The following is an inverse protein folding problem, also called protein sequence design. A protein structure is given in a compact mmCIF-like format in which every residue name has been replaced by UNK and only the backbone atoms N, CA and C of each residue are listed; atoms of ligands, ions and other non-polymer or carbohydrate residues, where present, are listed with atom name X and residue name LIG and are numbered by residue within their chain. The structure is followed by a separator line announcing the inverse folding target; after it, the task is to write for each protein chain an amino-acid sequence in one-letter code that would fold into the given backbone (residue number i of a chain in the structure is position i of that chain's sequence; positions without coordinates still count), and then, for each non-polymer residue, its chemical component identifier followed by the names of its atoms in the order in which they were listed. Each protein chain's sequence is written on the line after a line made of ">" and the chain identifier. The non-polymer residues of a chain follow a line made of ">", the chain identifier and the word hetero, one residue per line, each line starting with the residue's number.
data_IF_725022453486
#
_entry.id   IF_725022453486
#
_cell.length_a   1.000
_cell.length_b   1.000
_cell.length_c   1.000
_cell.angle_alpha   90.00
_cell.angle_beta   90.00
_cell.angle_gamma   90.00
#
_symmetry.space_group_name_H-M   'P 1'
#
loop_
_entity.id
_entity.type
_entity.pdbx_description
1 polymer ?
#
# COMPACT_ATOMS: atom_id res chain seq x y z
N UNK A 1 21.65 10.45 34.03
CA UNK A 1 20.72 10.18 33.98
C UNK A 1 19.94 11.52 33.23
N UNK A 2 20.23 12.63 34.03
CA UNK A 2 19.37 14.04 32.90
C UNK A 2 20.03 14.55 31.71
N UNK A 3 20.48 13.58 30.58
CA UNK A 3 21.08 13.83 29.27
C UNK A 3 20.00 13.17 28.47
N UNK A 4 19.06 12.64 29.18
CA UNK A 4 18.12 11.30 27.89
C UNK A 4 16.91 12.09 27.72
N UNK A 5 16.73 13.20 28.45
CA UNK A 5 15.01 13.76 28.59
C UNK A 5 15.07 15.11 27.34
N UNK A 6 15.92 15.36 27.28
CA UNK A 6 16.52 16.64 26.12
C UNK A 6 15.47 16.44 24.49
N UNK A 7 15.33 15.15 24.43
CA UNK A 7 15.12 14.77 22.85
C UNK A 7 13.79 14.27 23.09
N UNK A 8 13.33 13.46 23.50
CA UNK A 8 12.72 12.36 23.70
C UNK A 8 11.19 13.32 23.75
N UNK A 9 10.32 12.91 22.22
CA UNK A 9 8.82 13.43 22.19
C UNK A 9 7.99 12.64 22.79
N UNK A 10 7.63 12.95 24.18
CA UNK A 10 6.59 12.14 24.66
C UNK A 10 5.26 11.84 24.01
N UNK A 11 5.00 12.50 23.11
CA UNK A 11 3.41 12.48 22.11
C UNK A 11 3.75 11.21 21.19
N UNK A 12 4.94 10.83 20.56
CA UNK A 12 5.37 10.28 19.80
C UNK A 12 5.46 8.76 20.53
N UNK A 13 6.69 8.76 21.51
CA UNK A 13 6.39 7.51 22.41
C UNK A 13 5.13 7.07 22.80
N UNK A 14 4.05 7.61 23.26
CA UNK A 14 2.83 7.61 23.22
C UNK A 14 1.68 6.82 22.18
N UNK A 15 1.71 7.53 21.90
CA UNK A 15 1.33 7.03 20.16
C UNK A 15 2.39 5.69 19.54
N UNK A 16 2.97 5.40 19.45
CA UNK A 16 4.10 3.89 19.79
C UNK A 16 3.51 3.31 20.18
N UNK A 17 3.49 3.74 21.35
CA UNK A 17 2.89 2.62 22.73
C UNK A 17 1.21 2.17 22.75
N UNK A 18 0.71 2.96 21.83
CA UNK A 18 -0.75 2.94 21.93
C UNK A 18 -0.78 2.11 20.59
N UNK A 19 -0.07 2.51 19.64
CA UNK A 19 -0.15 1.81 18.17
C UNK A 19 0.45 -0.08 18.95
N UNK A 20 1.41 0.06 19.56
CA UNK A 20 1.51 -1.31 19.75
C UNK A 20 0.90 -2.13 20.66
N UNK A 21 -0.04 -1.49 21.47
CA UNK A 21 -1.05 -2.20 22.70
C UNK A 21 -2.34 -2.06 21.18
N UNK A 22 -2.67 -1.46 20.56
CA UNK A 22 -3.82 -1.43 19.47
C UNK A 22 -3.15 -2.64 18.21
N UNK A 23 -2.33 -2.90 17.91
CA UNK A 23 -1.44 -3.75 17.37
C UNK A 23 -1.31 -5.57 17.69
N UNK A 24 -1.49 -5.66 18.54
CA UNK A 24 -1.26 -7.11 19.82
C UNK A 24 -2.49 -7.10 19.97
N UNK A 25 -3.52 -6.27 20.42
CA UNK A 25 -5.16 -6.43 20.24
C UNK A 25 -5.66 -7.24 18.87
N UNK A 26 -5.58 -6.28 18.00
CA UNK A 26 -5.56 -6.64 16.91
C UNK A 26 -5.31 -7.99 16.21
N UNK A 27 -3.75 -8.35 17.04
CA UNK A 27 -3.78 -9.75 16.44
C UNK A 27 -4.18 -10.98 17.65
N UNK A 28 -4.56 -10.37 18.87
CA UNK A 28 -4.96 -11.56 19.55
C UNK A 28 -6.61 -11.69 19.43
N UNK A 29 -7.32 -10.51 18.76
CA UNK A 29 -8.50 -10.74 18.81
C UNK A 29 -9.06 -9.76 17.13
N UNK A 30 -8.90 -10.35 16.25
CA UNK A 30 -8.87 -10.04 14.50
C UNK A 30 -9.90 -9.37 14.58
N UNK A 31 -10.08 -8.38 14.32
CA UNK A 31 -11.02 -7.24 13.34
C UNK A 31 -12.04 -6.62 14.21
N UNK A 32 -11.83 -7.47 15.54
CA UNK A 32 -13.30 -6.96 16.68
C UNK A 32 -13.15 -5.67 16.96
N UNK A 33 -14.74 -5.40 17.10
CA UNK A 33 -15.02 -3.91 17.25
C UNK A 33 -16.30 -3.82 17.88
N UNK A 34 -15.67 -3.00 19.42
CA UNK A 34 -16.82 -2.65 20.53
C UNK A 34 -18.02 -2.04 19.68
N UNK A 35 -19.75 -2.35 19.84
CA UNK A 35 -20.49 -1.79 19.95
C UNK A 35 -20.61 -0.71 20.76
N UNK A 36 -21.19 0.62 19.35
CA UNK A 36 -20.97 1.79 20.08
C UNK A 36 -22.79 1.99 20.91
N UNK A 37 -22.05 2.89 22.21
CA UNK A 37 -23.46 2.49 22.77
C UNK A 37 -24.34 4.02 22.76
N UNK A 38 -23.72 4.75 22.19
CA UNK A 38 -24.00 6.41 21.97
C UNK A 38 -24.92 6.33 20.73
N UNK A 39 -24.71 5.22 19.43
CA UNK A 39 -25.50 4.92 18.46
C UNK A 39 -26.22 3.95 18.05
N UNK A 40 -26.95 3.70 17.36
CA UNK A 40 -27.60 2.48 16.45
C UNK A 40 -26.98 2.09 16.25
N UNK A 41 -25.89 0.42 15.82
CA UNK A 41 -25.05 0.02 15.35
C UNK A 41 -25.48 0.04 13.46
N UNK A 42 -26.91 -0.37 13.53
CA UNK A 42 -27.44 -0.10 11.87
C UNK A 42 -27.01 1.43 11.36
N UNK A 43 -27.10 2.71 12.01
CA UNK A 43 -26.62 3.68 11.56
C UNK A 43 -24.74 3.88 11.23
N UNK A 44 -24.12 3.26 12.61
CA UNK A 44 -22.71 2.88 12.65
C UNK A 44 -22.35 2.33 11.18
N UNK A 45 -22.93 1.42 10.89
CA UNK A 45 -22.57 -0.02 10.21
C UNK A 45 -23.19 0.09 8.70
N UNK A 46 -23.52 1.26 8.35
CA UNK A 46 -24.98 1.26 7.34
C UNK A 46 -24.31 1.14 6.10
N UNK A 47 -22.67 1.49 5.73
CA UNK A 47 -21.86 0.63 4.82
C UNK A 47 -21.25 -0.63 4.92
N UNK A 48 -21.77 -1.46 5.81
CA UNK A 48 -21.24 -2.95 5.49
C UNK A 48 -22.47 -4.12 5.21
N UNK A 49 -22.31 -4.92 4.42
CA UNK A 49 -22.92 -5.87 4.55
C UNK A 49 -22.35 -7.27 5.01
N UNK A 50 -23.40 -7.99 4.93
CA UNK A 50 -22.73 -9.58 5.55
C UNK A 50 -22.65 -10.26 4.20
N UNK A 51 -21.32 -11.35 4.43
CA UNK A 51 -21.01 -12.32 3.22
C UNK A 51 -21.27 -13.75 4.16
N UNK A 52 -22.06 -14.40 3.44
CA UNK A 52 -22.21 -15.96 4.00
C UNK A 52 -20.57 -16.11 3.82
N UNK A 53 -19.77 -16.17 2.88
CA UNK A 53 -18.79 -16.50 2.08
C UNK A 53 -17.61 -15.67 1.65
N UNK A 54 -16.33 -15.37 2.74
CA UNK A 54 -15.43 -14.32 1.91
C UNK A 54 -14.97 -15.00 0.61
N UNK A 55 -14.64 -16.21 0.50
CA UNK A 55 -14.36 -16.62 -0.88
C UNK A 55 -15.46 -16.52 -1.95
N UNK A 56 -16.63 -17.36 -1.72
CA UNK A 56 -17.37 -17.71 -3.00
C UNK A 56 -18.40 -16.99 -3.23
N UNK A 57 -19.38 -16.08 -2.11
CA UNK A 57 -20.08 -14.89 -2.51
C UNK A 57 -19.35 -14.06 -3.55
N UNK A 58 -20.26 -13.38 -4.53
CA UNK A 58 -20.26 -12.51 -5.43
C UNK A 58 -20.13 -11.38 -4.87
N UNK A 59 -19.11 -10.44 -5.40
CA UNK A 59 -18.96 -8.84 -5.19
C UNK A 59 -18.23 -7.95 -6.29
N UNK A 60 -18.93 -7.12 -6.60
CA UNK A 60 -18.94 -5.98 -8.12
C UNK A 60 -17.66 -5.20 -7.90
N UNK A 61 -16.67 -5.37 -8.35
CA UNK A 61 -15.55 -4.16 -8.14
C UNK A 61 -16.35 -2.96 -8.58
N UNK A 62 -17.05 -2.80 -9.33
CA UNK A 62 -17.70 -1.30 -10.26
C UNK A 62 -18.77 -0.55 -8.90
N UNK A 63 -19.03 -1.28 -8.30
CA UNK A 63 -20.21 -1.21 -7.69
C UNK A 63 -20.12 0.18 -6.71
N UNK A 64 -19.02 0.77 -5.94
CA UNK A 64 -18.66 1.76 -4.82
C UNK A 64 -17.55 2.34 -5.11
N UNK A 65 -17.22 2.74 -6.61
CA UNK A 65 -16.02 3.32 -6.82
C UNK A 65 -16.04 4.91 -6.42
N UNK A 66 -14.67 4.98 -5.48
CA UNK A 66 -14.88 6.85 -5.24
C UNK A 66 -14.20 7.51 -6.53
N UNK A 67 -14.33 8.73 -6.03
CA UNK A 67 -14.32 9.50 -7.90
C UNK A 67 -13.08 9.82 -8.03
N UNK A 68 -11.82 9.20 -7.52
CA UNK A 68 -10.42 9.28 -7.94
C UNK A 68 -10.39 8.16 -8.70
N UNK A 69 -11.34 7.18 -8.57
CA UNK A 69 -11.29 5.78 -9.89
C UNK A 69 -11.18 6.83 -11.22
N UNK A 70 -12.12 7.86 -11.10
CA UNK A 70 -12.60 8.01 -12.80
C UNK A 70 -10.94 8.82 -13.27
N UNK A 71 -10.18 8.98 -12.77
CA UNK A 71 -8.98 10.00 -12.97
C UNK A 71 -7.93 8.80 -13.44
N UNK A 72 -8.27 7.59 -12.75
CA UNK A 72 -6.85 6.49 -13.36
C UNK A 72 -7.09 5.91 -14.70
N UNK A 73 -5.97 5.22 -14.91
CA UNK A 73 -5.75 4.71 -15.95
C UNK A 73 -6.05 2.92 -15.53
N UNK A 74 -6.78 2.22 -16.61
CA UNK A 74 -6.90 0.75 -16.42
C UNK A 74 -6.71 0.38 -17.67
N UNK A 75 -5.56 -0.55 -17.28
CA UNK A 75 -5.50 -1.83 -18.46
C UNK A 75 -6.73 -2.75 -19.06
N UNK A 76 -6.85 -3.18 -20.01
CA UNK A 76 -8.01 -3.78 -20.03
C UNK A 76 -7.88 -5.86 -20.21
N UNK A 77 -6.24 -5.50 -20.77
CA UNK A 77 -4.75 -7.13 -19.81
C UNK A 77 -4.00 -6.28 -19.34
N UNK A 78 -3.42 -6.43 -18.56
CA UNK A 78 -2.27 -5.85 -18.05
C UNK A 78 -0.94 -6.30 -18.77
N UNK A 79 -0.73 -8.36 -18.85
CA UNK A 79 -0.34 -9.24 -18.65
C UNK A 79 0.49 -9.10 -20.23
N UNK A 80 -0.48 -9.05 -20.59
CA UNK A 80 -1.19 -8.96 -22.23
C UNK A 80 -0.32 -7.80 -23.37
N UNK A 81 -0.94 -6.51 -22.42
CA UNK A 81 -0.45 -5.08 -22.69
C UNK A 81 1.59 -5.06 -22.86
N UNK A 82 1.51 -5.43 -21.23
CA UNK A 82 3.45 -5.53 -21.24
C UNK A 82 3.67 -6.52 -22.19
N UNK A 83 3.48 -7.59 -22.42
CA UNK A 83 3.86 -8.30 -23.39
C UNK A 83 4.76 -7.82 -24.61
N UNK A 84 3.32 -6.94 -25.46
CA UNK A 84 3.72 -6.34 -26.27
C UNK A 84 4.23 -5.07 -26.26
N UNK A 85 4.37 -4.35 -25.53
CA UNK A 85 5.75 -3.16 -25.07
C UNK A 85 6.64 -3.72 -25.14
N UNK A 86 7.24 -4.41 -24.42
CA UNK A 86 8.51 -5.23 -24.25
C UNK A 86 9.01 -5.95 -25.82
N UNK A 87 8.22 -6.57 -26.70
CA UNK A 87 8.18 -6.89 -27.79
C UNK A 87 8.48 -5.66 -29.16
N UNK A 88 7.64 -4.93 -28.48
CA UNK A 88 7.94 -3.91 -29.86
C UNK A 88 9.07 -3.07 -29.11
N UNK A 89 9.76 -2.65 -27.90
CA UNK A 89 11.00 -2.23 -27.44
C UNK A 89 12.45 -2.86 -28.23
N UNK A 90 12.38 -4.33 -27.97
CA UNK A 90 13.20 -4.86 -28.86
C UNK A 90 13.29 -4.93 -30.45
N UNK A 91 12.33 -4.86 -30.95
CA UNK A 91 12.34 -3.89 -32.40
C UNK A 91 12.38 -2.07 -33.27
N UNK A 92 12.96 -1.16 -31.87
CA UNK A 92 12.69 -0.01 -31.85
C UNK A 92 14.32 0.39 -32.25
N UNK A 93 14.48 0.91 -33.69
CA UNK A 93 15.71 0.92 -33.70
C UNK A 93 15.85 2.72 -32.59
N UNK A 94 17.00 2.41 -32.29
CA UNK A 94 17.86 3.78 -31.61
C UNK A 94 19.14 3.80 -31.45
N UNK A 95 19.65 4.20 -30.28
CA UNK A 95 20.79 4.43 -29.56
C UNK A 95 21.23 2.98 -29.07
N UNK A 96 22.27 2.27 -29.28
CA UNK A 96 22.62 1.45 -28.76
C UNK A 96 22.99 1.13 -27.50
N UNK A 97 23.69 0.16 -26.53
CA UNK A 97 24.30 0.28 -25.55
C UNK A 97 25.65 0.61 -25.61
N UNK A 98 26.62 1.61 -25.14
CA UNK A 98 27.53 1.77 -25.14
C UNK A 98 28.67 2.98 -25.82
N UNK A 99 27.52 3.61 -26.64
CA UNK A 99 27.54 4.92 -27.18
C UNK A 99 27.38 5.93 -26.01
N UNK A 100 28.39 6.98 -26.39
CA UNK A 100 28.37 8.37 -25.59
C UNK A 100 27.55 8.97 -26.45
N UNK A 101 26.56 9.58 -25.95
CA UNK A 101 25.27 10.64 -26.35
C UNK A 101 25.06 11.70 -25.41
N UNK A 102 24.76 13.22 -26.09
CA UNK A 102 24.08 14.14 -25.67
C UNK A 102 22.71 14.17 -25.80
N UNK A 103 21.83 14.07 -24.75
CA UNK A 103 20.81 14.23 -24.38
C UNK A 103 20.07 15.63 -24.31
N UNK A 104 19.55 16.09 -25.36
CA UNK A 104 18.64 17.62 -25.30
C UNK A 104 17.18 17.18 -24.44
N UNK A 105 16.54 17.38 -23.26
CA UNK A 105 15.49 17.49 -22.94
C UNK A 105 14.66 18.80 -22.30
N UNK A 106 13.77 19.05 -23.06
CA UNK A 106 13.18 19.86 -23.44
C UNK A 106 12.28 20.04 -22.17
N UNK A 107 11.81 21.66 -21.62
CA UNK A 107 10.84 21.82 -20.35
C UNK A 107 11.14 21.42 -18.99
N UNK A 108 12.27 21.87 -19.07
CA UNK A 108 13.59 21.56 -17.71
C UNK A 108 13.19 22.94 -16.80
N UNK A 109 12.56 22.96 -15.83
CA UNK A 109 12.09 23.73 -14.94
C UNK A 109 13.89 24.38 -14.11
N UNK A 110 13.94 25.73 -14.30
CA UNK A 110 15.33 26.51 -14.16
C UNK A 110 15.43 25.93 -12.60
N UNK A 111 14.60 26.42 -11.94
CA UNK A 111 14.48 26.32 -10.34
C UNK A 111 14.80 24.95 -9.78
N UNK A 112 14.19 23.67 -10.51
CA UNK A 112 14.68 22.46 -10.39
C UNK A 112 16.16 22.02 -10.80
N UNK A 113 16.58 22.69 -11.86
CA UNK A 113 18.10 23.10 -12.40
C UNK A 113 19.39 23.34 -11.28
N UNK A 114 18.74 24.79 -11.12
CA UNK A 114 19.24 25.44 -10.06
C UNK A 114 19.79 24.38 -8.86
N UNK A 115 18.99 24.17 -8.14
CA UNK A 115 18.53 22.90 -7.01
C UNK A 115 19.27 21.97 -7.40
N UNK A 116 19.62 21.29 -8.39
CA UNK A 116 20.51 20.07 -9.09
C UNK A 116 21.61 20.57 -8.95
N UNK A 117 22.14 21.89 -9.87
CA UNK A 117 23.32 21.71 -9.88
C UNK A 117 24.17 22.05 -8.35
N UNK A 118 23.67 22.56 -7.38
CA UNK A 118 24.31 22.80 -6.17
C UNK A 118 23.95 20.95 -5.30
N UNK A 119 23.42 20.31 -5.77
CA UNK A 119 23.33 19.11 -4.40
C UNK A 119 24.72 18.72 -4.94
N UNK A 120 25.81 18.57 -6.10
CA UNK A 120 26.62 17.82 -6.56
C UNK A 120 25.91 16.52 -6.66
N UNK A 121 24.52 16.01 -7.09
CA UNK A 121 24.27 14.35 -7.38
C UNK A 121 24.20 13.82 -8.52
N UNK A 122 24.95 12.36 -8.64
CA UNK A 122 24.70 12.10 -9.86
C UNK A 122 23.47 12.06 -10.84
N UNK A 123 23.51 12.06 -12.02
CA UNK A 123 22.64 12.04 -12.83
C UNK A 123 22.08 10.67 -13.14
N UNK A 124 21.21 10.05 -13.00
CA UNK A 124 20.40 8.55 -13.72
C UNK A 124 19.10 8.79 -14.57
N UNK A 125 19.40 8.82 -15.78
CA UNK A 125 18.28 8.87 -16.83
C UNK A 125 18.15 7.55 -17.81
N UNK A 126 16.66 7.69 -17.43
CA UNK A 126 15.76 6.02 -17.69
C UNK A 126 14.70 6.47 -18.60
N UNK A 127 14.97 5.89 -19.49
CA UNK A 127 13.82 5.55 -20.40
C UNK A 127 12.44 5.25 -20.15
N UNK A 128 10.94 5.51 -20.62
CA UNK A 128 9.65 4.97 -19.58
C UNK A 128 9.61 4.42 -20.84
N UNK A 129 8.89 3.12 -20.25
CA UNK A 129 7.58 2.72 -21.28
C UNK A 129 6.35 3.45 -21.77
N UNK A 130 5.95 2.90 -22.85
CA UNK A 130 4.22 3.24 -23.09
C UNK A 130 3.60 3.26 -21.97
N UNK A 131 2.55 4.28 -21.63
CA UNK A 131 2.16 4.40 -20.61
C UNK A 131 2.30 4.47 -19.02
N UNK A 132 3.65 4.30 -18.77
CA UNK A 132 4.11 4.37 -17.23
C UNK A 132 4.28 5.62 -16.75
N UNK A 133 3.98 6.84 -17.46
CA UNK A 133 3.42 8.47 -17.08
C UNK A 133 2.30 8.14 -16.55
N UNK A 134 1.18 7.15 -16.97
CA UNK A 134 -0.20 7.44 -16.29
C UNK A 134 -0.40 6.84 -15.02
N UNK A 135 -0.98 7.54 -14.47
CA UNK A 135 -1.56 6.90 -12.68
C UNK A 135 -2.32 5.85 -12.77
N UNK A 136 -2.34 5.04 -12.16
CA UNK A 136 -3.09 3.60 -11.75
C UNK A 136 -2.84 3.39 -10.38
N UNK A 137 -3.68 2.09 -9.91
CA UNK A 137 -3.63 1.33 -8.69
C UNK A 137 -2.76 0.62 -8.83
N UNK A 138 -0.97 0.33 -8.09
CA UNK A 138 -0.25 -0.37 -7.95
C UNK A 138 -0.39 -1.37 -6.92
N UNK A 139 -0.34 -2.55 -7.36
CA UNK A 139 -0.10 -3.49 -5.72
C UNK A 139 1.26 -4.28 -5.72
N UNK A 140 1.87 -4.05 -4.98
CA UNK A 140 2.84 -4.66 -4.49
C UNK A 140 2.97 -5.73 -3.23
N UNK A 141 3.65 -6.51 -3.29
CA UNK A 141 3.89 -7.34 -2.16
C UNK A 141 4.85 -7.24 -1.44
N UNK A 142 5.28 -7.13 0.14
CA UNK A 142 5.78 -6.46 0.94
C UNK A 142 6.14 -8.01 1.82
N UNK A 143 7.33 -8.15 2.19
CA UNK A 143 7.39 -8.39 3.02
C UNK A 143 8.33 -8.12 4.31
N UNK A 144 8.17 -8.10 5.50
CA UNK A 144 8.96 -7.13 6.36
C UNK A 144 10.09 -7.69 6.51
N UNK A 145 10.91 -6.59 7.13
CA UNK A 145 12.80 -7.00 7.46
C UNK A 145 12.45 -6.87 8.84
N UNK A 146 13.78 -7.79 9.13
CA UNK A 146 13.73 -7.91 10.58
C UNK A 146 14.43 -6.78 11.65
N UNK A 147 14.61 -5.59 10.64
CA UNK A 147 15.21 -4.34 11.37
C UNK A 147 14.34 -3.36 11.86
N UNK A 148 12.86 -3.95 11.82
CA UNK A 148 12.17 -2.50 12.41
C UNK A 148 11.09 -3.50 12.68
N UNK A 149 10.84 -3.80 14.52
CA UNK A 149 10.11 -4.37 14.86
C UNK A 149 8.53 -3.73 15.32
N UNK A 150 8.65 -2.55 15.39
CA UNK A 150 7.36 -1.53 15.16
C UNK A 150 6.29 -1.94 14.36
N UNK A 151 4.75 -2.17 14.56
CA UNK A 151 3.73 -2.38 13.93
C UNK A 151 3.53 -1.25 13.20
N UNK A 152 3.46 -1.44 11.48
CA UNK A 152 2.90 0.25 10.93
C UNK A 152 1.45 -0.53 10.59
N UNK A 153 0.57 0.63 10.54
CA UNK A 153 -0.90 0.99 10.60
C UNK A 153 -0.81 1.16 9.44
N UNK A 154 -1.69 0.77 8.50
CA UNK A 154 -2.61 0.91 7.30
C UNK A 154 -2.77 2.18 7.03
N UNK A 155 -2.51 2.72 6.07
CA UNK A 155 -3.17 4.41 5.83
C UNK A 155 -1.74 5.04 6.38
N UNK A 156 -0.62 4.87 7.07
CA UNK A 156 0.36 5.56 7.30
C UNK A 156 1.09 5.64 6.21
N UNK A 157 1.70 7.27 6.43
CA UNK A 157 2.87 7.66 5.35
C UNK A 157 3.80 6.76 5.42
N UNK A 158 4.35 6.49 4.46
CA UNK A 158 5.78 5.31 3.83
C UNK A 158 6.20 5.99 2.50
N UNK A 159 7.28 5.53 2.22
CA UNK A 159 8.17 6.13 1.30
C UNK A 159 8.57 4.63 0.62
N UNK A 160 7.70 4.26 -1.11
CA UNK A 160 8.00 3.42 -1.69
C UNK A 160 9.04 3.71 -2.78
N UNK A 161 9.96 2.74 -2.98
CA UNK A 161 10.99 2.93 -4.15
C UNK A 161 10.42 1.72 -5.09
N UNK A 162 9.88 2.08 -6.29
CA UNK A 162 9.50 0.71 -6.82
C UNK A 162 10.57 0.70 -7.74
N UNK A 163 11.22 0.35 -8.26
CA UNK A 163 12.35 0.21 -9.30
C UNK A 163 13.15 1.57 -8.99
N UNK A 164 12.58 2.39 -10.03
CA UNK A 164 13.93 3.50 -10.15
C UNK A 164 13.12 5.06 -9.49
N UNK A 165 11.96 4.46 -9.25
CA UNK A 165 11.24 5.92 -8.41
C UNK A 165 10.86 6.12 -7.33
N UNK A 166 10.55 6.72 -6.67
CA UNK A 166 10.41 7.20 -5.28
C UNK A 166 9.21 7.85 -5.01
N UNK A 167 8.00 6.76 -4.33
CA UNK A 167 6.78 7.76 -3.99
C UNK A 167 6.74 7.86 -2.43
N UNK A 168 5.72 8.88 -1.79
CA UNK A 168 5.31 9.10 -0.51
C UNK A 168 3.79 8.95 -0.57
N UNK A 169 3.57 7.64 0.37
CA UNK A 169 1.95 7.17 -0.10
C UNK A 169 1.67 6.76 1.06
N UNK A 170 0.09 5.94 1.29
CA UNK A 170 -0.31 5.88 2.37
C UNK A 170 -1.45 4.81 1.92
N UNK A 171 -0.35 3.61 1.96
CA UNK A 171 -0.61 1.88 1.40
C UNK A 171 -2.39 2.01 2.48
N UNK A 172 -2.22 1.06 1.46
CA UNK A 172 -4.18 0.10 2.26
C UNK A 172 -3.06 -1.22 2.12
N UNK A 173 -2.96 -1.82 3.32
CA UNK A 173 -2.42 -3.50 3.37
C UNK A 173 -4.06 -3.98 3.65
N UNK A 174 -3.54 -5.50 2.72
CA UNK A 174 -4.54 -6.54 2.24
C UNK A 174 -3.45 -7.88 2.68
N UNK A 175 -4.31 -8.87 2.89
CA UNK A 175 -4.14 -10.47 2.76
C UNK A 175 -3.93 -10.97 1.16
N UNK A 176 -2.57 -11.04 1.53
CA UNK A 176 -2.14 -11.99 0.22
C UNK A 176 -2.48 -13.21 -0.46
N UNK A 177 -3.73 -13.55 -1.27
CA UNK A 177 -4.32 -14.70 -1.61
C UNK A 177 -4.48 -14.78 -2.93
N UNK A 178 -4.94 -15.99 -3.25
CA UNK A 178 -5.56 -15.86 -5.20
C UNK A 178 -6.62 -15.99 -5.34
N UNK A 179 -7.69 -14.94 -4.30
CA UNK A 179 -9.15 -14.62 -4.59
C UNK A 179 -9.01 -13.50 -5.02
N UNK A 180 -10.22 -12.94 -5.75
CA UNK A 180 -10.60 -11.63 -5.61
C UNK A 180 -10.92 -10.55 -4.70
N UNK A 181 -11.40 -11.17 -3.58
CA UNK A 181 -11.16 -9.97 -2.37
C UNK A 181 -10.18 -10.31 -1.53
N UNK A 182 -9.64 -9.24 -1.29
CA UNK A 182 -8.83 -9.73 0.15
C UNK A 182 -9.04 -8.86 1.09
N UNK A 183 -8.76 -9.21 2.09
CA UNK A 183 -9.49 -9.10 3.51
C UNK A 183 -8.33 -7.21 3.78
N UNK A 184 -8.82 -6.49 4.24
CA UNK A 184 -8.13 -5.55 4.50
C UNK A 184 -7.23 -5.81 6.14
N UNK A 185 -6.35 -5.38 6.00
CA UNK A 185 -5.39 -5.53 7.18
C UNK A 185 -5.16 -3.69 8.20
N UNK A 186 -5.39 -4.61 9.36
CA UNK A 186 -5.14 -2.97 10.13
C UNK A 186 -4.01 -2.60 10.50
N UNK A 187 -2.90 -3.20 10.49
CA UNK A 187 -1.39 -3.54 11.04
C UNK A 187 -0.80 -4.42 10.37
N UNK A 188 0.48 -3.99 9.65
CA UNK A 188 1.50 -4.66 8.84
C UNK A 188 2.22 -5.59 9.88
N UNK A 189 2.47 -6.55 10.46
CA UNK A 189 2.61 -7.27 11.44
C UNK A 189 4.20 -7.63 11.05
N UNK A 190 5.01 -7.58 11.84
CA UNK A 190 6.66 -8.23 11.92
C UNK A 190 6.90 -9.32 10.81
N UNK A 191 5.77 -10.52 11.32
CA UNK A 191 6.17 -11.92 10.25
C UNK A 191 5.03 -12.13 9.14
N UNK A 192 4.55 -11.19 8.90
CA UNK A 192 3.68 -10.98 7.89
C UNK A 192 4.24 -10.62 6.29
N UNK A 193 3.08 -11.11 5.27
CA UNK A 193 3.28 -10.93 3.81
C UNK A 193 2.24 -10.25 3.57
N UNK A 194 2.19 -8.54 3.20
CA UNK A 194 0.91 -8.35 3.02
C UNK A 194 1.14 -7.42 1.44
N UNK A 195 -0.02 -7.18 0.60
CA UNK A 195 0.06 -6.80 -0.38
C UNK A 195 -0.41 -4.89 0.13
N UNK A 196 0.46 -4.18 -0.30
CA UNK A 196 0.21 -2.60 -0.07
C UNK A 196 -0.34 -2.11 -1.71
N UNK A 197 -1.71 -1.66 -1.52
CA UNK A 197 -2.21 -0.66 -2.88
C UNK A 197 -2.12 0.80 -2.71
N UNK A 198 -1.73 1.14 -3.91
CA UNK A 198 -1.99 2.66 -3.67
C UNK A 198 -2.03 3.60 -4.60
N UNK A 199 -2.28 4.52 -5.37
CA UNK A 199 -2.33 5.28 -6.16
C UNK A 199 -0.76 5.63 -6.60
N UNK A 200 -0.34 5.09 -7.77
CA UNK A 200 1.15 5.97 -8.32
C UNK A 200 1.04 5.26 -10.15
N UNK A 201 2.20 6.07 -10.59
CA UNK A 201 2.46 6.18 -11.94
C UNK A 201 2.95 4.25 -11.79
N UNK A 202 2.36 3.94 -12.97
CA UNK A 202 2.46 2.87 -13.92
C UNK A 202 3.77 2.21 -13.87
N UNK A 203 4.24 1.16 -13.48
CA UNK A 203 5.34 0.31 -13.32
C UNK A 203 5.18 -0.98 -14.39
N UNK A 204 6.14 -1.66 -15.25
CA UNK A 204 5.98 -2.91 -15.63
C UNK A 204 6.71 -3.75 -14.68
N UNK A 205 6.29 -5.02 -14.40
CA UNK A 205 7.10 -6.05 -13.50
C UNK A 205 7.77 -6.62 -14.66
N UNK A 206 8.97 -7.24 -14.02
CA UNK A 206 9.36 -6.87 -12.98
C UNK A 206 9.99 -5.98 -12.02
N UNK A 207 9.64 -5.29 -11.17
CA UNK A 207 10.29 -4.31 -10.67
C UNK A 207 10.34 -4.72 -8.91
N UNK A 208 11.87 -4.25 -8.25
CA UNK A 208 11.53 -5.04 -7.08
C UNK A 208 11.19 -3.45 -5.90
N UNK A 209 10.30 -3.82 -5.15
CA UNK A 209 9.91 -2.73 -3.83
C UNK A 209 10.66 -2.46 -3.05
N UNK A 210 11.56 -1.50 -2.28
CA UNK A 210 11.91 -1.08 -1.02
C UNK A 210 10.39 -0.12 0.05
N UNK A 211 10.10 -0.60 0.42
CA UNK A 211 9.14 0.19 1.50
C UNK A 211 10.22 0.74 2.50
N UNK A 212 10.44 2.01 3.05
CA UNK A 212 10.85 3.02 4.09
C UNK A 212 9.69 4.01 4.65
N UNK A 213 10.04 3.78 6.11
CA UNK A 213 9.38 5.02 7.17
C UNK A 213 10.60 6.25 7.30
N UNK A 214 9.95 7.22 7.19
CA UNK A 214 10.47 7.81 7.90
C UNK A 214 11.05 8.38 9.10
N UNK A 215 11.51 8.10 10.10
CA UNK A 215 11.70 8.27 11.44
C UNK A 215 13.23 9.61 11.50
N UNK A 216 12.60 10.59 12.18
CA UNK A 216 13.74 11.97 12.40
C UNK A 216 14.29 12.28 11.15
N UNK A 217 13.99 12.13 10.13
CA UNK A 217 14.24 13.01 8.19
C UNK A 217 15.09 11.68 7.86
N UNK A 218 15.21 10.21 9.06
CA UNK A 218 16.11 9.47 8.23
C UNK A 218 15.27 7.97 7.99
N UNK A 219 15.05 7.37 6.42
CA UNK A 219 14.53 6.70 5.89
C UNK A 219 15.42 5.00 6.28
N UNK A 220 14.53 4.37 7.39
CA UNK A 220 14.28 3.30 7.46
C UNK A 220 13.56 2.52 6.80
N UNK A 221 14.50 1.41 6.54
CA UNK A 221 13.79 0.21 5.66
C UNK A 221 13.07 -0.73 6.58
N UNK A 222 11.97 -0.66 5.89
CA UNK A 222 10.99 -1.26 7.03
C UNK A 222 10.34 -2.67 6.06
N UNK A 223 10.39 -2.82 4.32
CA UNK A 223 10.03 -4.05 4.33
C UNK A 223 10.57 -3.99 2.69
N UNK A 224 10.58 -5.37 2.47
CA UNK A 224 11.46 -5.33 1.06
C UNK A 224 10.13 -6.61 0.08
N UNK A 225 10.24 -6.06 -1.07
CA UNK A 225 8.71 -7.04 -1.86
C UNK A 225 9.33 -6.59 -3.46
N UNK A 226 8.03 -6.70 -4.29
CA UNK A 226 7.93 -7.26 -5.59
C UNK A 226 6.72 -6.35 -5.89
N UNK A 227 6.72 -5.62 -7.07
CA UNK A 227 5.28 -5.13 -7.78
C UNK A 227 5.07 -5.94 -8.27
N UNK A 228 3.57 -6.55 -8.00
CA UNK A 228 2.36 -7.55 -8.19
C UNK A 228 2.16 -7.75 -8.99
N UNK A 229 1.32 -6.08 -10.01
CA UNK A 229 0.29 -5.65 -11.24
C UNK A 229 0.23 -4.27 -10.54
N UNK A 230 -0.51 -3.72 -11.65
CA UNK A 230 -1.18 -2.06 -12.00
C UNK A 230 -2.51 -2.57 -12.09
N UNK A 231 -3.23 -2.91 -11.02
CA UNK A 231 -4.95 -3.27 -11.81
C UNK A 231 -5.69 -2.82 -10.57
N UNK A 232 -6.63 -1.71 -10.71
CA UNK A 232 -6.90 -1.16 -9.92
C UNK A 232 -8.72 -1.75 -9.38
N UNK A 233 -8.82 -3.04 -10.41
CA UNK A 233 -10.46 -4.39 -10.03
C UNK A 233 -9.82 -5.12 -8.64
N UNK A 234 -8.37 -4.61 -8.18
CA UNK A 234 -8.10 -5.58 -6.80
C UNK A 234 -8.84 -5.50 -5.88
N UNK A 235 -9.87 -5.91 -4.83
CA UNK A 235 -10.37 -5.62 -3.87
C UNK A 235 -10.03 -5.70 -2.56
N UNK A 236 -10.13 -4.68 -1.58
CA UNK A 236 -9.52 -4.59 -0.52
C UNK A 236 -11.05 -4.51 0.34
N UNK A 237 -11.29 -5.37 1.39
CA UNK A 237 -12.71 -5.52 2.41
C UNK A 237 -12.28 -5.60 3.26
N UNK A 238 -12.31 -4.41 4.15
CA UNK A 238 -12.65 -4.20 5.88
C UNK A 238 -13.66 -4.62 6.30
N UNK A 239 -13.41 -6.25 7.25
CA UNK A 239 -14.08 -6.48 7.91
C UNK A 239 -14.22 -6.26 9.48
N UNK A 240 -15.68 -6.51 10.00
CA UNK A 240 -15.85 -6.41 11.20
C UNK A 240 -16.59 -6.67 12.07
N UNK A 241 -16.08 -7.38 13.56
CA UNK A 241 -16.62 -8.75 13.95
C UNK A 241 -17.10 -8.20 15.37
N UNK A 242 -18.24 -8.38 15.53
CA UNK A 242 -19.07 -7.84 16.73
C UNK A 242 -19.30 -8.78 17.64
N UNK A 243 -18.50 -8.98 18.66
CA UNK A 243 -18.74 -9.48 20.04
C UNK A 243 -20.12 -9.51 20.83
N UNK A 244 -20.38 -10.95 21.25
CA UNK A 244 -21.92 -10.76 21.96
C UNK A 244 -21.70 -11.96 22.70
N UNK A 245 -22.03 -12.23 24.24
CA UNK A 245 -21.85 -13.45 25.00
C UNK A 245 -22.98 -13.61 25.54
N UNK A 246 -23.18 -15.15 25.06
CA UNK A 246 -24.69 -15.47 25.38
C UNK A 246 -25.15 -15.46 26.73
N UNK A 247 -26.40 -14.74 27.40
CA UNK A 247 -26.93 -14.76 28.57
C UNK A 247 -27.57 -15.62 29.07
N UNK A 248 -28.27 -16.71 28.23
CA UNK A 248 -29.37 -17.77 28.58
C UNK A 248 -29.08 -18.75 27.13
N UNK A 249 -29.32 -20.45 27.73
CA UNK A 249 -28.52 -21.18 27.07
C UNK A 249 -29.67 -22.23 27.10
N UNK A 250 -30.67 -23.14 25.77
CA UNK A 250 -31.47 -23.79 25.65
C UNK A 250 -31.26 -24.66 25.23
N UNK A 251 -31.51 -25.98 24.85
CA UNK A 251 -30.85 -27.18 23.77
C UNK A 251 -30.64 -27.04 22.59
N UNK A 252 -31.45 -26.01 21.66
CA UNK A 252 -30.74 -25.53 21.03
C UNK A 252 -30.80 -23.75 20.07
N UNK A 253 -31.24 -23.04 21.63
CA UNK A 253 -31.50 -21.58 20.89
C UNK A 253 -30.56 -20.97 22.41
N UNK A 254 -29.42 -20.03 22.01
CA UNK A 254 -29.12 -18.72 22.83
C UNK A 254 -29.97 -17.48 22.92
N UNK A 255 -30.17 -16.70 23.86
CA UNK A 255 -30.06 -15.78 23.68
C UNK A 255 -28.57 -14.83 23.93
N UNK A 256 -28.47 -13.99 23.36
CA UNK A 256 -27.57 -13.13 23.40
C UNK A 256 -28.29 -11.46 24.05
#
# INVERSE_FOLDING_TARGET
>A
MKKYDKGMDLAAEKEDLENLKAAKADRQFPDEVDTPLDQLARIRFQKYRGLESFRTSPWDPKENLPSDYARIFQFENFDRTKKRILKEQEEKDGALPGWYLTVHVKDVSQLLWSSFKQSKMSVVLIGLFPHEHKMSVLNTVLKRTPYYSLPIKSKERLVFQCGFRRFAVNPVFSSHTNGQKHKFERFFQPDSTVVASFYAPIQFPPSPVLCYKEVDNKLVLVATGNLLSCNPDRMVIKRVVLSGYPLKIHKKVGCY
#
